data_IF_829336040097
#
_entry.id   IF_829336040097
#
_cell.length_a   1.000
_cell.length_b   1.000
_cell.length_c   1.000
_cell.angle_alpha   90.00
_cell.angle_beta   90.00
_cell.angle_gamma   90.00
#
_symmetry.space_group_name_H-M   'P 1'
#
loop_
_entity.id
_entity.type
_entity.pdbx_description
1 polymer ?
#
# COMPACT_ATOMS: atom_id res chain seq x y z
N UNK A 1 11.50 9.37 -6.90
CA UNK A 1 12.00 10.86 -7.17
C UNK A 1 11.56 11.08 -5.62
N UNK A 2 12.51 11.75 -5.10
CA UNK A 2 12.68 12.17 -3.51
C UNK A 2 13.08 13.80 -3.91
N UNK A 3 12.10 14.75 -4.19
CA UNK A 3 12.78 16.22 -4.12
C UNK A 3 13.58 16.11 -2.92
N UNK A 4 15.16 16.52 -3.09
CA UNK A 4 15.59 17.04 -1.86
C UNK A 4 14.43 18.46 -1.40
N UNK A 5 14.29 17.99 -0.16
CA UNK A 5 13.28 18.76 0.79
C UNK A 5 14.40 19.80 1.63
N UNK A 6 15.12 20.69 0.79
CA UNK A 6 16.53 21.67 1.81
C UNK A 6 15.46 22.69 2.22
N UNK A 7 13.99 22.76 2.23
CA UNK A 7 13.06 23.94 3.04
C UNK A 7 13.04 23.87 4.35
N UNK A 8 12.93 24.07 5.13
CA UNK A 8 12.31 24.57 5.95
C UNK A 8 10.52 24.09 6.14
N UNK A 9 10.11 22.70 6.86
CA UNK A 9 8.60 22.67 6.62
C UNK A 9 7.53 23.73 7.22
N UNK A 10 7.67 24.43 8.30
CA UNK A 10 7.49 25.70 8.55
C UNK A 10 7.36 26.77 7.22
N UNK A 11 7.87 26.57 6.03
CA UNK A 11 7.78 27.45 5.13
C UNK A 11 6.71 27.22 4.24
N UNK A 12 6.46 25.75 4.36
CA UNK A 12 5.02 24.75 3.84
C UNK A 12 3.90 25.22 4.10
N UNK A 13 3.99 25.53 5.44
CA UNK A 13 2.48 25.99 6.11
C UNK A 13 2.63 27.07 6.17
N UNK A 14 3.44 27.90 5.68
CA UNK A 14 2.83 29.75 5.80
C UNK A 14 2.03 30.16 4.40
N UNK A 15 1.95 29.12 3.58
CA UNK A 15 1.43 29.17 2.45
C UNK A 15 -0.10 29.81 2.78
N UNK A 16 -0.52 30.79 3.14
CA UNK A 16 -2.08 31.53 3.32
C UNK A 16 -2.75 31.10 2.25
N UNK A 17 -3.72 30.11 2.38
CA UNK A 17 -4.63 29.71 1.44
C UNK A 17 -6.21 30.14 1.90
N UNK A 18 -6.39 31.36 1.19
CA UNK A 18 -7.06 32.18 1.48
C UNK A 18 -8.50 32.18 0.36
N UNK A 19 -9.59 31.91 0.90
CA UNK A 19 -10.45 31.84 -0.02
C UNK A 19 -10.97 30.45 -0.93
N UNK A 20 -11.80 30.24 -2.01
CA UNK A 20 -12.59 28.65 -2.28
C UNK A 20 -10.99 28.20 -3.03
N UNK A 21 -10.98 26.85 -2.78
CA UNK A 21 -9.97 26.00 -3.44
C UNK A 21 -10.58 25.13 -3.92
N UNK A 22 -9.64 24.57 -5.20
CA UNK A 22 -10.65 23.08 -6.06
C UNK A 22 -9.97 21.68 -4.73
N UNK A 23 -11.37 21.04 -4.56
CA UNK A 23 -10.78 20.04 -4.00
C UNK A 23 -11.35 18.58 -4.90
N UNK A 24 -9.98 17.87 -4.62
CA UNK A 24 -9.72 16.49 -5.12
C UNK A 24 -10.12 15.72 -4.59
N UNK A 25 -11.04 14.70 -4.86
CA UNK A 25 -11.59 14.08 -3.76
C UNK A 25 -10.66 12.48 -4.43
N UNK A 26 -9.83 11.55 -3.82
CA UNK A 26 -8.89 10.34 -3.90
C UNK A 26 -9.79 9.09 -3.25
N UNK A 27 -9.73 7.87 -4.11
CA UNK A 27 -9.95 6.85 -3.69
C UNK A 27 -9.05 5.91 -3.23
N UNK A 28 -8.97 5.32 -1.92
CA UNK A 28 -8.47 4.79 -1.28
C UNK A 28 -7.16 5.24 -1.38
N UNK A 29 -6.68 6.41 -1.14
CA UNK A 29 -5.61 7.05 -1.46
C UNK A 29 -5.49 8.28 -0.07
N UNK A 30 -4.62 8.32 0.87
CA UNK A 30 -4.60 9.25 2.14
C UNK A 30 -2.77 9.82 1.55
N UNK A 31 -3.01 11.07 1.08
CA UNK A 31 -1.83 12.00 1.14
C UNK A 31 -1.20 13.00 2.65
N UNK A 32 -0.27 12.70 2.57
CA UNK A 32 0.43 13.12 3.25
C UNK A 32 1.36 14.52 3.27
N UNK A 33 1.86 15.41 4.10
CA UNK A 33 2.25 16.20 3.84
C UNK A 33 4.37 16.11 4.00
N UNK A 34 4.99 16.76 2.98
CA UNK A 34 6.12 16.74 2.58
C UNK A 34 6.33 15.59 1.75
N UNK A 35 5.54 14.84 1.39
CA UNK A 35 5.31 13.41 0.53
C UNK A 35 4.69 13.81 -0.78
N UNK A 36 5.84 13.06 -1.87
CA UNK A 36 5.38 13.21 -3.28
C UNK A 36 4.70 11.88 -3.66
N UNK A 37 3.65 12.11 -4.04
CA UNK A 37 2.78 10.83 -4.57
C UNK A 37 2.31 10.78 -5.93
N UNK A 38 1.87 9.51 -6.66
CA UNK A 38 1.85 9.55 -7.82
C UNK A 38 0.32 9.43 -7.90
N UNK A 39 -1.11 10.12 -9.30
CA UNK A 39 -2.03 9.58 -8.48
C UNK A 39 -2.82 9.62 -10.27
N UNK A 40 -3.06 7.84 -10.48
CA UNK A 40 -3.84 8.02 -11.66
C UNK A 40 -5.20 9.13 -11.31
N UNK A 41 -5.89 9.54 -12.49
CA UNK A 41 -6.78 10.45 -13.26
C UNK A 41 -7.52 9.69 -13.69
N UNK A 42 -8.81 9.34 -13.51
CA UNK A 42 -10.11 8.52 -14.49
C UNK A 42 -10.87 9.68 -14.70
N UNK A 43 -11.05 10.67 -13.44
CA UNK A 43 -12.89 11.29 -13.38
C UNK A 43 -13.13 12.02 -14.55
N UNK A 44 -13.88 12.40 -15.41
CA UNK A 44 -13.63 13.94 -15.87
C UNK A 44 -13.83 15.64 -14.58
N UNK A 45 -14.39 14.81 -13.78
CA UNK A 45 -14.20 16.57 -13.14
C UNK A 45 -12.50 16.34 -12.21
N UNK A 46 -12.52 15.48 -12.14
CA UNK A 46 -10.95 15.63 -11.69
C UNK A 46 -10.03 16.39 -12.57
N UNK A 47 -10.04 15.56 -14.13
CA UNK A 47 -9.38 15.93 -15.45
C UNK A 47 -9.81 17.22 -15.55
N UNK A 48 -10.53 17.90 -14.88
CA UNK A 48 -10.71 19.79 -15.39
C UNK A 48 -10.12 20.37 -13.93
N UNK A 49 -9.81 19.79 -12.57
CA UNK A 49 -8.70 20.66 -12.03
C UNK A 49 -7.52 20.40 -12.48
N UNK A 50 -7.64 19.05 -12.82
CA UNK A 50 -5.67 18.70 -13.67
C UNK A 50 -5.90 20.23 -14.66
N UNK A 51 -6.67 20.38 -15.98
CA UNK A 51 -6.53 20.65 -16.84
C UNK A 51 -6.59 22.78 -16.17
N UNK A 52 -7.05 22.86 -15.74
CA UNK A 52 -6.92 24.63 -15.03
C UNK A 52 -6.08 24.71 -14.40
N UNK A 53 -5.06 23.72 -13.32
CA UNK A 53 -3.52 23.84 -13.09
C UNK A 53 -3.02 23.70 -13.59
N UNK A 54 -2.80 23.51 -14.84
CA UNK A 54 -2.15 23.47 -15.99
C UNK A 54 -1.47 24.62 -16.47
N UNK A 55 -2.95 25.00 -16.39
CA UNK A 55 -2.47 26.98 -16.86
C UNK A 55 -2.27 27.64 -15.83
N UNK A 56 -2.35 27.91 -14.33
CA UNK A 56 -1.91 28.53 -13.67
C UNK A 56 -1.34 27.28 -12.13
N UNK A 57 -0.05 27.09 -12.40
CA UNK A 57 0.87 25.71 -11.47
C UNK A 57 0.82 26.68 -9.71
N UNK A 58 0.91 27.86 -9.70
CA UNK A 58 0.70 28.28 -8.54
C UNK A 58 -0.77 27.84 -7.49
N UNK A 59 -1.51 27.31 -8.53
CA UNK A 59 -2.76 27.00 -7.55
C UNK A 59 -2.79 25.74 -6.99
N UNK A 60 -3.14 26.23 -5.63
CA UNK A 60 -2.95 24.65 -4.49
C UNK A 60 -4.41 24.52 -4.46
N UNK A 61 -4.42 22.91 -4.67
CA UNK A 61 -6.06 22.24 -4.28
C UNK A 61 -5.46 21.44 -2.85
N UNK A 62 -6.66 21.04 -1.91
CA UNK A 62 -7.08 20.46 -1.28
C UNK A 62 -7.60 19.17 -1.67
N UNK A 63 -6.31 18.02 -1.34
CA UNK A 63 -6.67 16.77 -1.55
C UNK A 63 -7.31 16.38 0.02
N UNK A 64 -8.38 15.04 -0.61
CA UNK A 64 -9.57 14.41 0.34
C UNK A 64 -9.37 13.38 0.19
N UNK A 65 -9.60 12.40 1.25
CA UNK A 65 -10.20 10.80 0.85
C UNK A 65 -11.47 10.80 1.00
N UNK A 66 -11.99 9.82 -0.01
CA UNK A 66 -13.50 9.33 0.34
C UNK A 66 -13.17 8.33 1.65
N UNK A 67 -14.49 8.25 2.01
CA UNK A 67 -14.91 7.32 3.18
C UNK A 67 -15.24 5.67 2.62
N UNK A 68 -16.04 5.79 1.05
CA UNK A 68 -16.24 4.52 0.25
C UNK A 68 -15.92 5.07 -0.95
N UNK A 69 -15.19 4.32 -1.32
CA UNK A 69 -14.23 4.49 -2.93
C UNK A 69 -15.66 4.24 -3.90
N UNK A 70 -16.57 3.74 -3.94
CA UNK A 70 -17.54 3.21 -4.93
C UNK A 70 -18.07 4.85 -5.43
N UNK A 71 -18.10 5.55 -4.53
CA UNK A 71 -19.21 6.40 -4.77
C UNK A 71 -18.27 7.64 -5.89
N UNK A 72 -19.18 7.68 -6.94
CA UNK A 72 -18.41 8.24 -8.41
C UNK A 72 -18.83 9.71 -7.99
N UNK A 73 -19.78 10.62 -7.42
CA UNK A 73 -20.00 11.71 -7.15
C UNK A 73 -20.26 12.22 -5.59
N UNK A 74 -18.96 12.42 -5.06
CA UNK A 74 -19.03 12.43 -3.24
C UNK A 74 -19.27 13.83 -2.99
N UNK A 75 -20.14 13.97 -2.17
CA UNK A 75 -20.77 14.65 -1.23
C UNK A 75 -19.96 15.54 -0.18
N UNK A 76 -20.21 16.07 0.59
CA UNK A 76 -19.43 16.63 1.70
C UNK A 76 -19.12 15.11 2.49
N UNK A 77 -20.05 14.69 3.03
CA UNK A 77 -20.17 13.79 3.79
C UNK A 77 -19.74 12.64 3.73
N UNK A 78 -19.18 12.57 2.17
CA UNK A 78 -18.40 11.46 1.86
C UNK A 78 -16.85 10.82 1.86
N UNK A 79 -16.86 12.18 2.20
CA UNK A 79 -15.27 12.76 2.65
C UNK A 79 -14.61 13.02 3.82
N UNK A 80 -13.32 11.99 3.77
CA UNK A 80 -12.57 12.77 5.57
C UNK A 80 -12.80 14.44 5.63
N UNK A 81 -12.69 14.67 6.40
CA UNK A 81 -13.04 15.86 7.15
C UNK A 81 -11.57 16.11 7.08
N UNK A 82 -10.03 15.69 7.66
CA UNK A 82 -9.17 16.42 7.27
C UNK A 82 -8.33 15.60 5.74
N UNK A 83 -7.87 16.44 5.32
CA UNK A 83 -6.48 16.50 4.51
C UNK A 83 -5.69 17.52 4.43
N UNK A 84 -5.22 17.32 2.77
CA UNK A 84 -3.55 18.28 2.68
C UNK A 84 -3.57 18.69 1.40
N UNK A 85 -3.41 19.68 2.01
CA UNK A 85 -3.09 21.05 0.64
C UNK A 85 -1.85 20.20 -0.57
N UNK A 86 -2.11 20.45 -1.90
CA UNK A 86 -1.16 19.90 -2.47
C UNK A 86 -1.31 20.43 -4.02
N UNK A 87 0.11 20.35 -4.32
CA UNK A 87 0.28 20.80 -5.90
C UNK A 87 0.73 20.15 -6.59
N UNK A 88 0.43 20.43 -8.04
CA UNK A 88 0.60 19.35 -9.11
C UNK A 88 2.20 19.62 -9.68
N UNK A 89 3.07 18.80 -9.34
CA UNK A 89 4.86 18.91 -9.87
C UNK A 89 4.79 18.69 -11.44
N UNK A 90 3.69 17.65 -11.83
CA UNK A 90 3.87 17.14 -13.05
C UNK A 90 2.35 16.38 -13.70
N UNK A 91 2.28 16.62 -15.11
CA UNK A 91 1.10 15.83 -15.38
C UNK A 91 1.71 14.98 -16.86
N UNK A 92 1.18 13.68 -16.53
CA UNK A 92 1.49 12.57 -17.57
C UNK A 92 0.35 12.56 -18.06
N UNK A 93 0.34 12.19 -19.16
CA UNK A 93 -1.08 12.06 -20.22
C UNK A 93 -0.69 10.17 -20.63
N UNK A 94 -1.55 9.28 -20.27
CA UNK A 94 -1.30 8.35 -20.66
C UNK A 94 -2.28 7.74 -21.72
N UNK A 95 -1.15 7.22 -22.75
CA UNK A 95 -1.71 6.60 -24.64
C UNK A 95 -2.89 6.14 -23.97
N UNK A 96 -4.45 6.05 -24.13
CA UNK A 96 -5.17 5.26 -24.45
C UNK A 96 -6.13 6.27 -24.66
N UNK A 97 -7.81 5.53 -24.81
CA UNK A 97 -8.49 6.10 -25.52
C UNK A 97 -9.84 6.87 -24.52
N UNK A 98 -9.17 6.41 -23.13
CA UNK A 98 -10.40 7.29 -22.00
C UNK A 98 -9.63 8.65 -21.43
N UNK A 99 -8.32 9.33 -21.95
CA UNK A 99 -8.05 10.30 -21.35
C UNK A 99 -7.40 10.35 -19.93
N UNK A 100 -7.18 8.71 -19.89
CA UNK A 100 -6.60 8.99 -18.18
C UNK A 100 -5.26 10.13 -18.45
N UNK A 101 -5.00 10.35 -16.97
CA UNK A 101 -3.47 11.42 -16.77
C UNK A 101 -3.02 10.39 -15.31
N UNK A 102 -1.69 10.45 -15.02
CA UNK A 102 -1.11 10.21 -13.83
C UNK A 102 -0.85 11.96 -13.81
N UNK A 103 -0.53 12.52 -12.74
CA UNK A 103 0.07 13.24 -11.83
C UNK A 103 0.87 13.38 -11.00
N UNK A 104 1.82 14.16 -10.86
CA UNK A 104 2.74 14.23 -9.50
C UNK A 104 2.22 15.13 -8.52
N UNK A 105 1.76 14.38 -7.80
CA UNK A 105 1.51 15.49 -6.28
C UNK A 105 2.34 15.86 -5.51
N UNK A 106 2.65 16.82 -5.13
CA UNK A 106 3.72 17.17 -3.72
C UNK A 106 2.20 17.76 -2.47
N UNK A 107 2.75 17.04 -1.46
CA UNK A 107 1.55 17.50 0.11
C UNK A 107 2.50 18.70 0.60
N UNK A 108 1.51 19.68 1.08
CA UNK A 108 2.49 21.15 1.21
C UNK A 108 1.96 21.22 3.20
N UNK A 109 0.76 21.05 3.42
CA UNK A 109 0.53 20.68 4.93
C UNK A 109 -1.02 20.44 4.91
N UNK A 110 -1.53 19.87 6.40
CA UNK A 110 -2.64 19.65 6.48
C UNK A 110 -3.67 20.49 6.64
N UNK A 111 -5.15 20.75 6.27
CA UNK A 111 -6.29 21.08 6.07
C UNK A 111 -7.55 20.41 6.55
N UNK A 112 -8.58 21.29 7.09
CA UNK A 112 -9.33 20.86 7.45
C UNK A 112 -10.66 21.56 6.43
N UNK A 113 -11.66 20.35 5.68
CA UNK A 113 -12.34 20.86 4.90
C UNK A 113 -13.54 21.43 5.78
N UNK A 114 -14.20 22.94 6.00
CA UNK A 114 -15.00 23.42 5.96
C UNK A 114 -16.14 23.27 5.83
N UNK A 115 -16.38 23.05 4.55
CA UNK A 115 -17.48 23.17 3.59
C UNK A 115 -17.24 23.31 1.87
N UNK A 116 -18.04 22.37 1.57
CA UNK A 116 -17.56 22.55 -0.19
C UNK A 116 -19.02 23.58 -0.42
N UNK A 117 -18.30 24.11 -1.22
CA UNK A 117 -19.51 25.26 -1.95
C UNK A 117 -19.86 25.19 -3.39
N UNK A 118 -19.08 24.76 -4.61
CA UNK A 118 -19.70 24.36 -5.70
C UNK A 118 -19.30 22.11 -5.73
N UNK A 119 -20.02 22.28 -6.61
CA UNK A 119 -19.87 20.72 -6.72
C UNK A 119 -19.81 20.23 -8.96
N UNK A 120 -20.02 21.22 -8.98
CA UNK A 120 -19.94 21.42 -10.53
C UNK A 120 -18.90 22.23 -11.16
N UNK A 121 -18.27 22.50 -12.18
CA UNK A 121 -17.52 21.52 -13.12
C UNK A 121 -16.97 20.39 -11.78
N UNK A 122 -16.26 20.74 -11.03
CA UNK A 122 -15.59 20.44 -9.95
C UNK A 122 -15.29 20.55 -8.41
N UNK A 123 -15.67 19.99 -7.57
CA UNK A 123 -15.74 20.18 -6.26
C UNK A 123 -14.71 21.58 -5.97
N UNK A 124 -15.18 22.42 -5.58
CA UNK A 124 -14.44 23.24 -4.74
C UNK A 124 -15.06 23.86 -2.88
N UNK A 125 -14.54 24.29 -2.32
CA UNK A 125 -14.36 24.16 -0.79
C UNK A 125 -13.46 25.25 -0.13
N UNK A 126 -14.36 25.71 0.99
CA UNK A 126 -13.59 26.43 2.15
C UNK A 126 -12.95 25.47 2.73
N UNK A 127 -11.10 25.86 3.16
CA UNK A 127 -10.32 24.87 4.16
C UNK A 127 -9.69 26.19 5.31
N UNK A 128 -9.76 25.41 6.26
CA UNK A 128 -9.05 25.71 7.17
C UNK A 128 -7.41 25.03 7.64
N UNK A 129 -5.99 25.90 7.46
CA UNK A 129 -4.97 24.92 8.12
C UNK A 129 -4.94 24.03 9.45
N UNK A 130 -4.28 22.98 9.63
CA UNK A 130 -3.73 22.36 10.45
C UNK A 130 -2.74 22.10 10.54
N UNK A 131 -2.25 22.71 11.87
CA UNK A 131 -0.54 22.87 12.32
C UNK A 131 -0.39 21.45 13.25
N UNK A 132 0.87 20.81 12.88
CA UNK A 132 1.16 19.83 13.61
C UNK A 132 1.90 20.59 14.91
N UNK A 133 1.79 19.77 16.22
CA UNK A 133 2.54 19.89 17.37
C UNK A 133 3.57 19.24 17.21
N UNK A 134 4.82 19.86 16.56
CA UNK A 134 5.94 19.35 17.28
C UNK A 134 6.67 19.05 18.24
N UNK A 135 7.73 18.12 18.91
CA UNK A 135 8.16 17.53 19.94
C UNK A 135 9.66 18.76 19.97
N UNK A 136 10.77 18.73 20.78
CA UNK A 136 11.66 18.85 21.02
C UNK A 136 12.61 17.87 20.41
N UNK A 137 12.77 18.41 19.25
CA UNK A 137 13.70 17.63 18.27
C UNK A 137 15.17 16.88 18.97
N UNK A 138 15.14 17.93 20.02
CA UNK A 138 16.94 17.39 20.70
C UNK A 138 16.53 16.87 21.79
N UNK A 139 15.46 16.41 22.07
CA UNK A 139 15.71 15.50 23.70
C UNK A 139 15.77 14.05 23.01
N UNK A 140 16.33 13.54 23.99
CA UNK A 140 16.49 11.86 23.95
C UNK A 140 15.39 11.13 23.70
N UNK A 141 14.11 11.78 24.68
CA UNK A 141 13.16 10.66 24.19
C UNK A 141 12.64 11.00 23.26
N UNK A 142 12.54 12.09 22.33
CA UNK A 142 12.13 12.10 20.64
C UNK A 142 13.62 11.30 20.02
N UNK A 143 14.89 11.54 20.30
CA UNK A 143 15.85 10.70 19.50
C UNK A 143 15.32 8.95 19.51
N UNK A 144 15.14 8.43 20.50
CA UNK A 144 14.92 7.39 20.74
C UNK A 144 13.89 7.01 20.41
N UNK A 145 12.74 7.33 20.56
CA UNK A 145 11.22 7.24 19.45
C UNK A 145 11.63 7.07 18.21
N UNK A 146 12.58 7.63 17.30
CA UNK A 146 12.73 7.86 16.41
C UNK A 146 13.71 6.50 15.60
N UNK A 147 14.74 6.39 16.57
CA UNK A 147 15.20 5.39 16.39
C UNK A 147 14.61 4.14 16.18
N UNK A 148 13.77 3.91 17.23
CA UNK A 148 12.46 2.85 17.28
C UNK A 148 12.12 3.01 15.99
N UNK A 149 11.35 3.72 15.50
CA UNK A 149 10.80 4.14 14.35
C UNK A 149 11.46 3.41 12.90
N UNK A 150 12.84 3.88 13.30
CA UNK A 150 13.69 3.33 11.89
C UNK A 150 13.88 1.83 11.58
N UNK A 151 14.17 1.27 13.42
CA UNK A 151 14.24 -0.32 13.47
C UNK A 151 13.41 -0.76 13.10
N UNK A 152 12.19 -0.67 13.63
CA UNK A 152 10.77 -1.05 12.80
C UNK A 152 10.25 -1.27 11.89
N UNK A 153 10.44 -0.20 11.38
CA UNK A 153 10.26 0.28 9.99
C UNK A 153 11.15 -0.39 9.18
N UNK A 154 12.44 -1.00 9.37
CA UNK A 154 13.83 -1.71 8.57
C UNK A 154 13.41 -3.36 8.60
N UNK A 155 12.63 -3.69 9.88
CA UNK A 155 11.88 -5.10 9.59
C UNK A 155 10.73 -5.02 8.93
N UNK A 156 9.97 -4.32 9.43
CA UNK A 156 8.56 -4.23 8.23
C UNK A 156 9.38 -4.14 6.77
N UNK A 157 10.16 -3.32 6.24
CA UNK A 157 10.47 -3.67 4.82
C UNK A 157 11.56 -4.64 4.78
N UNK A 158 11.98 -5.54 5.75
CA UNK A 158 12.76 -6.86 5.82
C UNK A 158 11.82 -7.76 5.13
N UNK A 159 10.58 -7.82 5.71
CA UNK A 159 9.60 -8.99 5.92
C UNK A 159 8.53 -8.91 4.59
N UNK A 160 8.32 -7.43 4.14
CA UNK A 160 7.42 -7.68 3.13
C UNK A 160 7.91 -7.34 1.65
N UNK A 161 7.80 -8.62 1.17
CA UNK A 161 8.70 -9.02 -0.38
C UNK A 161 8.21 -8.18 -1.23
N UNK A 162 6.84 -7.78 -1.15
CA UNK A 162 6.29 -6.74 -2.34
C UNK A 162 6.55 -5.35 -2.08
N UNK A 163 7.23 -4.91 -1.35
CA UNK A 163 7.68 -3.35 -1.23
C UNK A 163 8.55 -3.37 -1.77
N UNK A 164 8.55 -2.30 -3.32
CA UNK A 164 8.87 -1.19 -4.18
C UNK A 164 10.94 -1.31 -3.19
N UNK A 165 11.83 -1.58 -4.18
CA UNK A 165 13.55 -1.18 -3.88
C UNK A 165 13.35 0.54 -3.60
N UNK A 166 12.93 1.29 -4.57
CA UNK A 166 12.61 2.34 -4.57
C UNK A 166 12.01 3.49 -2.97
N UNK A 167 10.87 2.57 -2.42
CA UNK A 167 10.60 3.14 -1.40
C UNK A 167 11.81 2.58 -0.34
N UNK A 168 12.57 1.43 0.10
CA UNK A 168 13.47 1.20 0.45
C UNK A 168 14.36 2.08 0.48
N UNK A 169 15.08 2.66 -0.74
CA UNK A 169 15.88 3.53 -0.34
C UNK A 169 15.31 5.09 -0.38
N UNK A 170 14.44 5.34 -0.51
CA UNK A 170 13.90 7.18 -0.45
C UNK A 170 13.95 6.63 1.63
N UNK A 171 13.75 5.44 2.63
CA UNK A 171 13.61 5.74 3.70
C UNK A 171 14.99 5.67 4.18
N UNK A 172 15.94 5.29 3.59
CA UNK A 172 17.64 5.64 3.98
C UNK A 172 18.15 7.10 3.57
N UNK A 173 17.29 8.16 2.77
CA UNK A 173 18.05 9.22 2.20
C UNK A 173 17.02 10.31 2.94
N UNK A 174 15.67 10.61 3.46
CA UNK A 174 15.07 11.17 4.28
C UNK A 174 15.54 11.64 5.17
N UNK A 175 16.68 12.90 5.41
CA UNK A 175 17.10 13.62 6.56
C UNK A 175 15.94 14.48 7.51
N UNK A 176 14.98 14.71 7.46
CA UNK A 176 13.41 15.20 7.87
C UNK A 176 12.96 14.37 8.82
N UNK A 177 12.90 14.08 10.18
CA UNK A 177 11.97 13.69 10.75
C UNK A 177 10.32 13.29 10.43
N UNK A 178 9.64 15.10 10.44
CA UNK A 178 8.69 14.76 9.73
C UNK A 178 8.20 14.18 8.55
N UNK A 179 9.08 14.70 7.93
CA UNK A 179 8.90 14.33 6.27
C UNK A 179 8.94 12.47 6.49
N UNK A 180 10.00 12.05 6.86
CA UNK A 180 10.25 10.43 6.90
C UNK A 180 9.06 9.62 7.55
N UNK A 181 8.04 10.09 9.13
CA UNK A 181 7.02 9.95 9.35
C UNK A 181 6.06 9.50 8.82
N UNK A 182 5.72 11.23 8.11
CA UNK A 182 4.67 11.21 6.93
C UNK A 182 5.03 10.27 5.55
N UNK A 183 5.88 10.26 5.06
CA UNK A 183 6.42 8.78 4.33
C UNK A 183 6.25 7.55 4.43
N UNK A 184 6.48 7.34 5.97
CA UNK A 184 6.31 5.84 6.43
C UNK A 184 4.91 5.57 6.33
N UNK A 185 4.26 6.80 6.93
CA UNK A 185 3.02 6.96 6.81
C UNK A 185 2.08 6.86 5.71
N UNK A 186 2.55 7.01 4.37
CA UNK A 186 1.76 6.85 3.13
C UNK A 186 2.08 5.67 2.15
N UNK A 187 3.59 5.35 2.58
CA UNK A 187 3.67 4.52 1.73
C UNK A 187 3.63 2.41 2.17
N UNK A 188 3.53 2.56 3.41
CA UNK A 188 3.43 1.17 4.24
C UNK A 188 2.00 0.96 3.67
N UNK A 189 1.85 -0.34 4.31
CA UNK A 189 0.86 -1.37 3.23
C UNK A 189 -0.43 -0.87 4.70
N UNK A 190 -0.83 -0.14 4.99
CA UNK A 190 -1.92 0.17 5.84
C UNK A 190 -3.07 0.50 5.26
N UNK A 191 -4.38 0.19 6.25
CA UNK A 191 -5.77 0.21 5.50
C UNK A 191 -5.64 2.05 5.51
N UNK A 192 -6.66 2.21 4.58
CA UNK A 192 -7.26 3.82 4.71
C UNK A 192 -7.51 4.72 5.81
N UNK A 193 -8.51 3.50 6.63
CA UNK A 193 -8.65 4.38 8.20
C UNK A 193 -7.28 4.68 9.41
N UNK A 194 -6.43 3.59 8.90
CA UNK A 194 -4.91 3.55 9.80
C UNK A 194 -4.34 4.52 9.11
N UNK A 195 -4.72 4.99 7.95
CA UNK A 195 -3.74 5.99 7.75
C UNK A 195 -4.71 7.17 7.78
N UNK A 196 -5.87 7.43 8.02
CA UNK A 196 -6.48 8.52 8.30
C UNK A 196 -6.58 8.96 9.78
N UNK A 197 -6.49 8.35 10.65
CA UNK A 197 -6.21 7.94 11.99
C UNK A 197 -5.00 9.12 12.27
N UNK A 198 -3.80 8.41 11.80
CA UNK A 198 -2.24 9.06 11.53
C UNK A 198 -1.80 10.41 10.99
N UNK A 199 -3.07 10.52 10.05
CA UNK A 199 -3.41 12.09 9.23
C UNK A 199 -3.42 13.11 10.50
N UNK A 200 -5.15 12.48 10.75
CA UNK A 200 -5.75 13.20 11.66
C UNK A 200 -5.03 13.89 13.06
N UNK A 201 -3.92 12.77 13.58
CA UNK A 201 -3.37 13.12 14.86
C UNK A 201 -2.50 14.28 14.10
N UNK A 202 -2.50 15.47 15.31
CA UNK A 202 -2.16 16.27 15.33
C UNK A 202 0.10 16.36 15.65
N UNK A 203 -0.08 15.78 17.29
CA UNK A 203 0.73 15.38 17.51
C UNK A 203 2.07 14.61 17.06
N UNK A 204 3.19 15.04 16.39
CA UNK A 204 3.86 14.26 15.91
C UNK A 204 4.30 12.94 16.71
N UNK A 205 4.91 13.45 17.83
CA UNK A 205 4.81 11.99 19.20
C UNK A 205 3.83 10.89 18.75
N UNK A 206 2.31 11.29 18.87
CA UNK A 206 1.30 10.34 18.97
C UNK A 206 1.67 9.65 17.92
N UNK A 207 1.13 10.35 16.25
CA UNK A 207 1.44 10.20 15.30
C UNK A 207 2.46 8.96 15.09
N UNK A 208 3.83 8.92 15.78
CA UNK A 208 4.55 8.01 15.87
C UNK A 208 4.32 6.65 16.49
N UNK A 209 3.90 6.87 17.53
CA UNK A 209 3.19 5.90 18.77
C UNK A 209 2.32 5.14 17.56
N UNK A 210 1.39 5.77 17.07
CA UNK A 210 0.15 4.95 16.72
C UNK A 210 0.85 4.22 15.10
N UNK A 211 1.78 4.98 14.80
CA UNK A 211 2.71 4.53 13.22
C UNK A 211 3.45 3.04 13.73
N UNK A 212 3.90 3.05 15.21
CA UNK A 212 4.70 2.12 15.42
C UNK A 212 3.82 0.89 16.28
N UNK A 213 2.83 1.14 17.02
CA UNK A 213 1.57 0.00 16.69
C UNK A 213 1.56 -0.73 15.56
N UNK A 214 1.46 0.04 14.66
CA UNK A 214 0.56 -0.77 13.16
C UNK A 214 1.62 -1.26 12.80
N UNK A 215 2.71 -1.03 12.76
CA UNK A 215 4.13 -1.64 12.19
C UNK A 215 4.34 -2.61 12.83
N UNK A 216 4.12 -3.05 14.29
CA UNK A 216 4.02 -4.39 14.86
C UNK A 216 2.83 -5.26 14.78
N UNK A 217 1.95 -4.54 14.63
CA UNK A 217 0.71 -5.24 14.15
C UNK A 217 1.02 -5.63 12.72
N UNK A 218 1.52 -5.01 11.76
CA UNK A 218 1.40 -5.62 10.22
C UNK A 218 2.98 -6.91 10.05
N UNK A 219 3.75 -6.57 10.88
CA UNK A 219 5.30 -7.32 11.07
C UNK A 219 4.11 -9.23 11.53
N UNK A 220 3.75 -9.00 13.18
CA UNK A 220 2.89 -9.60 13.34
C UNK A 220 2.14 -10.52 12.58
N UNK A 221 1.43 -10.03 11.53
CA UNK A 221 0.55 -10.86 10.41
C UNK A 221 1.22 -10.81 9.54
N UNK A 222 2.69 -11.06 9.17
CA UNK A 222 3.72 -11.35 8.14
C UNK A 222 4.12 -12.65 9.00
N UNK A 223 4.74 -12.61 10.12
CA UNK A 223 5.04 -14.10 10.74
C UNK A 223 3.90 -15.20 11.12
N UNK A 224 2.63 -14.75 11.08
CA UNK A 224 1.78 -15.77 10.48
C UNK A 224 1.01 -16.06 9.69
N UNK A 225 1.02 -15.38 8.79
CA UNK A 225 0.81 -15.16 7.30
C UNK A 225 2.12 -16.28 6.62
N UNK A 226 3.22 -16.20 7.02
CA UNK A 226 4.66 -17.23 6.72
C UNK A 226 4.37 -18.20 7.32
N UNK A 227 4.41 -18.62 8.52
CA UNK A 227 3.70 -19.68 9.09
C UNK A 227 2.96 -20.43 8.80
N UNK A 228 1.68 -19.70 8.14
CA UNK A 228 0.56 -20.95 7.85
C UNK A 228 0.97 -21.47 6.32
N UNK A 229 1.62 -20.53 5.58
CA UNK A 229 2.12 -21.41 4.35
C UNK A 229 3.23 -22.52 4.13
N UNK A 230 4.17 -21.85 4.83
CA UNK A 230 4.81 -22.86 5.13
C UNK A 230 4.68 -24.81 5.88
N UNK A 231 3.51 -24.15 6.36
CA UNK A 231 2.42 -25.60 7.30
C UNK A 231 2.25 -26.12 5.93
N UNK A 232 1.26 -25.26 5.31
CA UNK A 232 0.47 -25.90 3.85
C UNK A 232 1.75 -26.41 3.18
N UNK A 233 2.71 -25.68 2.91
CA UNK A 233 3.36 -26.65 1.96
C UNK A 233 4.17 -27.46 2.41
N UNK A 234 4.59 -28.18 3.81
CA UNK A 234 4.78 -29.29 4.30
C UNK A 234 3.57 -30.61 4.07
N UNK A 235 2.43 -29.51 4.20
CA UNK A 235 1.38 -30.83 4.09
C UNK A 235 0.91 -30.73 2.70
N UNK A 236 0.98 -30.29 1.70
CA UNK A 236 1.03 -30.50 0.02
C UNK A 236 1.81 -31.93 -0.28
N UNK A 237 3.64 -31.33 0.52
CA UNK A 237 4.62 -32.25 0.02
C UNK A 237 4.74 -33.45 0.36
N UNK A 238 3.57 -33.64 2.16
CA UNK A 238 4.07 -35.04 2.23
C UNK A 238 2.60 -35.40 1.74
N UNK A 239 1.11 -34.95 0.89
CA UNK A 239 0.48 -36.10 0.46
C UNK A 239 0.66 -35.87 -0.73
N UNK A 240 1.80 -35.49 -1.73
CA UNK A 240 2.54 -35.73 -2.94
C UNK A 240 3.55 -36.88 -2.53
N UNK A 241 4.32 -36.58 -1.77
CA UNK A 241 4.87 -38.19 -1.54
C UNK A 241 4.11 -39.19 -1.22
N UNK A 242 2.94 -39.52 -0.57
CA UNK A 242 2.15 -40.86 -0.07
C UNK A 242 1.83 -41.14 -1.70
N UNK A 243 0.84 -40.10 -2.48
CA UNK A 243 0.17 -40.21 -3.40
C UNK A 243 1.50 -40.75 -4.46
N UNK A 244 2.72 -40.41 -4.35
CA UNK A 244 3.43 -41.12 -5.35
C UNK A 244 4.04 -42.49 -4.90
N UNK A 245 4.09 -42.59 -3.42
CA UNK A 245 4.47 -44.03 -2.98
C UNK A 245 3.34 -44.67 -3.03
N UNK A 246 2.13 -44.72 -3.34
CA UNK A 246 0.98 -45.59 -3.31
C UNK A 246 0.80 -45.56 -5.39
N UNK A 247 0.91 -45.04 -6.00
CA UNK A 247 1.28 -45.23 -7.40
C UNK A 247 2.60 -46.22 -7.54
N UNK A 248 3.35 -46.17 -6.86
CA UNK A 248 4.64 -47.43 -7.05
C UNK A 248 3.70 -48.77 -6.67
N UNK A 249 3.57 -48.47 -5.31
CA UNK A 249 3.14 -50.01 -4.47
C UNK A 249 2.10 -50.20 -5.56
N UNK A 250 0.89 -49.91 -6.27
CA UNK A 250 -0.19 -50.22 -7.44
C UNK A 250 0.78 -50.63 -8.68
N UNK A 251 2.05 -49.83 -9.05
CA UNK A 251 2.86 -50.49 -10.18
C UNK A 251 3.27 -51.86 -9.93
N UNK A 252 4.19 -51.35 -8.45
CA UNK A 252 5.22 -52.78 -8.39
C UNK A 252 3.66 -54.35 -8.27
N UNK A 253 2.72 -54.29 -7.17
CA UNK A 253 1.28 -55.30 -7.57
C UNK A 253 1.24 -55.51 -8.79
N UNK A 254 1.13 -54.53 -10.23
CA UNK A 254 0.70 -54.96 -11.39
C UNK A 254 1.64 -55.95 -12.02
N UNK A 255 2.93 -55.44 -11.68
CA UNK A 255 4.16 -56.26 -12.53
C UNK A 255 4.03 -57.59 -11.56
N UNK A 256 3.78 -58.01 -10.49
CA UNK A 256 4.38 -58.79 -9.66
C UNK A 256 2.71 -59.93 -10.21
N UNK A 257 1.33 -59.22 -10.33
CA UNK A 257 0.42 -60.09 -10.31
C UNK A 257 0.71 -60.68 -11.91
N UNK A 258 1.03 -59.59 -12.93
CA UNK A 258 1.58 -60.02 -14.22
C UNK A 258 2.72 -61.30 -14.73
N UNK A 259 3.18 -61.41 -13.10
CA UNK A 259 4.40 -62.34 -13.25
C UNK A 259 3.83 -63.75 -12.93
N UNK A 260 2.83 -63.69 -11.93
CA UNK A 260 1.93 -64.58 -11.40
C UNK A 260 1.44 -65.26 -12.73
N UNK A 261 0.60 -65.08 -13.38
CA UNK A 261 -0.32 -64.78 -14.28
C UNK A 261 0.71 -65.85 -15.37
N UNK A 262 1.95 -65.37 -15.38
CA UNK A 262 2.59 -66.29 -16.44
C UNK A 262 3.40 -67.71 -16.06
N UNK A 263 3.63 -67.83 -14.52
CA UNK A 263 3.72 -69.18 -13.76
C UNK A 263 3.01 -70.54 -13.81
N UNK A 264 1.78 -69.63 -13.86
CA UNK A 264 0.36 -70.41 -13.86
C UNK A 264 0.02 -71.23 -15.37
N UNK A 265 0.47 -70.15 -16.46
CA UNK A 265 0.66 -70.46 -17.88
C UNK A 265 1.22 -71.39 -18.16
N UNK A 266 2.58 -71.73 -17.84
CA UNK A 266 3.66 -72.52 -17.74
C UNK A 266 3.99 -73.77 -17.05
N UNK A 267 2.72 -73.91 -15.89
CA UNK A 267 2.95 -74.77 -15.16
C UNK A 267 1.59 -76.14 -16.05
N UNK A 268 0.45 -74.93 -16.35
CA UNK A 268 -0.51 -75.57 -17.17
C UNK A 268 0.06 -76.29 -18.58
N UNK A 269 0.33 -75.48 -19.56
CA UNK A 269 1.56 -76.21 -20.22
C UNK A 269 2.46 -77.57 -20.11
N UNK A 270 3.50 -77.33 -19.58
CA UNK A 270 3.86 -78.36 -18.85
C UNK A 270 2.76 -79.89 -18.15
N UNK A 271 1.62 -79.75 -17.77
CA UNK A 271 0.53 -80.61 -17.45
C UNK A 271 -0.18 -81.45 -18.56
N UNK A 272 -0.03 -80.35 -19.61
CA UNK A 272 -0.67 -80.75 -20.79
C UNK A 272 -0.10 -81.55 -21.54
N UNK A 273 1.51 -81.48 -21.44
CA UNK A 273 2.61 -81.88 -22.57
C UNK A 273 2.71 -83.46 -21.60
N UNK A 274 2.78 -83.75 -20.79
CA UNK A 274 2.26 -84.80 -19.47
C UNK A 274 1.64 -85.84 -20.15
N UNK A 275 0.72 -85.57 -20.68
CA UNK A 275 -0.81 -86.86 -21.02
C UNK A 275 -0.67 -87.27 -22.29
N UNK A 276 0.85 -87.02 -22.72
CA UNK A 276 0.75 -87.89 -24.25
C UNK A 276 1.95 -88.54 -24.38
N UNK A 277 1.80 -89.74 -24.12
CA UNK A 277 2.79 -91.35 -23.90
C UNK A 277 1.96 -92.31 -23.17
#
# INVERSE_FOLDING_TARGET
MIADFEGDIRNLIDTKVEGEIPVLATRNMVMFPGVITPLLIGRESSMKIVKKMQKDPSVIIGVFCQKQSDIEYPTYSDLYDTGVYARIIRVMEMPGERGEMTIILQGLGKCKLDSLTETKPFLKGITTPIMDVLPDTESWEFKSLMKNLHQTTAEYIKKNEDMPDESRFALKNISNDVVLVNFICANMTFSVKEKMSMLEENSLEERIYTTLRTLNKEISLFDIRNSIRDKTREDLDEQQKEYFLQQQIKNIKEELGKGEGSYDKIELEKASMGKMW
#
